data_IF_588504212187
#
_entry.id   IF_588504212187
#
_cell.length_a   1.000
_cell.length_b   1.000
_cell.length_c   1.000
_cell.angle_alpha   90.00
_cell.angle_beta   90.00
_cell.angle_gamma   90.00
#
_symmetry.space_group_name_H-M   'P 1'
#
loop_
_entity.id
_entity.type
_entity.pdbx_description
1 polymer ?
#
# COMPACT_ATOMS: atom_id res chain seq x y z
N UNK A 1 1.30 3.49 11.29
CA UNK A 1 0.81 4.62 10.02
C UNK A 1 1.84 6.01 10.47
N UNK A 2 3.04 6.18 9.93
CA UNK A 2 3.95 7.64 10.36
C UNK A 2 3.39 8.90 9.42
N UNK A 3 2.93 9.68 10.10
CA UNK A 3 2.77 11.17 9.71
C UNK A 3 3.64 12.40 9.85
N UNK A 4 4.44 12.46 8.92
CA UNK A 4 5.48 13.29 9.15
C UNK A 4 4.78 14.73 8.41
N UNK A 5 4.64 16.08 9.01
CA UNK A 5 4.36 17.36 8.71
C UNK A 5 5.85 18.23 8.38
N UNK A 6 6.27 18.55 7.32
CA UNK A 6 7.11 19.35 6.97
C UNK A 6 7.12 20.52 6.49
N UNK A 7 6.78 21.80 7.27
CA UNK A 7 6.92 22.68 7.28
C UNK A 7 5.53 23.33 7.15
N UNK A 8 4.42 24.52 7.11
CA UNK A 8 3.38 24.73 6.20
C UNK A 8 2.86 24.08 4.96
N UNK A 9 3.55 23.75 4.10
CA UNK A 9 3.38 23.23 2.42
C UNK A 9 3.44 21.89 2.38
N UNK A 10 4.09 21.11 3.12
CA UNK A 10 4.83 20.35 3.00
C UNK A 10 4.20 18.76 3.69
N UNK A 11 3.46 17.62 3.18
CA UNK A 11 2.69 16.63 3.94
C UNK A 11 3.05 15.84 3.30
N UNK A 12 4.30 14.39 4.01
CA UNK A 12 4.24 13.20 4.48
C UNK A 12 3.99 12.57 5.08
N UNK A 13 3.51 11.47 4.26
CA UNK A 13 3.03 10.13 5.06
C UNK A 13 3.41 8.81 4.42
N UNK A 14 3.77 8.26 5.42
CA UNK A 14 4.15 6.89 5.27
C UNK A 14 3.88 5.90 6.22
N UNK A 15 2.75 4.66 5.55
CA UNK A 15 2.14 3.76 5.78
C UNK A 15 2.44 2.54 5.79
N UNK A 16 3.13 1.73 6.61
CA UNK A 16 3.57 -0.06 6.79
C UNK A 16 2.16 -0.52 6.86
N UNK A 17 2.06 -1.64 6.14
CA UNK A 17 1.13 -2.65 6.89
C UNK A 17 1.62 -4.03 6.82
N UNK A 18 1.36 -4.61 7.44
CA UNK A 18 2.01 -5.92 7.41
C UNK A 18 0.47 -6.81 7.33
N UNK A 19 0.27 -7.57 6.53
CA UNK A 19 -0.67 -8.61 6.50
C UNK A 19 0.09 -10.21 6.53
N UNK A 20 -0.45 -10.67 7.89
CA UNK A 20 -0.16 -12.43 8.69
C UNK A 20 -1.53 -13.49 8.05
N UNK A 21 -1.13 -13.72 6.61
CA UNK A 21 -2.41 -14.87 6.69
C UNK A 21 -1.80 -16.59 6.82
N UNK A 22 -2.53 -17.45 7.60
CA UNK A 22 -1.77 -18.16 7.95
C UNK A 22 -3.59 -19.26 9.10
N UNK A 23 -3.66 -20.18 7.96
CA UNK A 23 -4.43 -21.18 9.07
C UNK A 23 -3.86 -21.47 10.42
N UNK A 24 -4.83 -21.95 11.08
CA UNK A 24 -4.60 -22.19 12.60
C UNK A 24 -3.98 -23.80 12.46
N UNK A 25 -3.82 -24.24 11.26
CA UNK A 25 -3.50 -25.56 10.95
C UNK A 25 -1.93 -25.50 10.23
N UNK A 26 -0.74 -25.24 10.57
CA UNK A 26 0.34 -26.10 10.09
C UNK A 26 0.89 -25.96 8.40
N UNK A 27 0.31 -24.62 7.89
CA UNK A 27 1.16 -24.77 6.21
C UNK A 27 1.77 -23.47 6.40
N UNK A 28 2.96 -23.12 6.43
CA UNK A 28 3.65 -21.62 5.85
C UNK A 28 3.43 -20.39 5.92
N UNK A 29 3.18 -20.01 7.31
CA UNK A 29 2.60 -18.57 7.53
C UNK A 29 3.47 -17.55 6.58
N UNK A 30 2.62 -16.70 5.51
CA UNK A 30 3.14 -15.97 4.91
C UNK A 30 3.19 -14.66 4.97
N UNK A 31 4.03 -13.88 6.09
CA UNK A 31 4.22 -12.82 6.29
C UNK A 31 4.25 -11.71 5.04
N UNK A 32 3.45 -10.62 4.52
CA UNK A 32 3.30 -9.79 3.56
C UNK A 32 3.52 -8.41 4.32
N UNK A 33 4.17 -7.59 3.69
CA UNK A 33 4.96 -6.09 4.14
C UNK A 33 4.16 -5.66 2.81
N UNK A 34 3.76 -4.37 3.04
CA UNK A 34 3.18 -3.61 2.25
C UNK A 34 3.58 -1.97 3.11
N UNK A 35 4.04 -0.94 2.52
CA UNK A 35 4.39 0.20 1.98
C UNK A 35 3.71 1.02 1.13
N UNK A 36 3.44 2.06 1.73
CA UNK A 36 2.33 3.29 0.69
C UNK A 36 2.93 4.64 1.29
N UNK A 37 3.38 5.04 0.11
CA UNK A 37 4.13 6.78 0.62
C UNK A 37 3.35 7.86 -0.33
N UNK A 38 3.00 8.54 0.53
CA UNK A 38 2.65 9.58 -0.13
C UNK A 38 2.88 11.11 0.38
N UNK A 39 3.16 11.40 -0.76
CA UNK A 39 3.48 13.26 -0.27
C UNK A 39 2.71 14.30 -1.26
N UNK A 40 2.25 15.10 -0.48
CA UNK A 40 1.57 16.21 -0.89
C UNK A 40 2.07 17.73 -0.35
N UNK A 41 2.46 18.76 -1.63
CA UNK A 41 2.71 19.64 -1.87
C UNK A 41 1.68 21.18 -1.79
N UNK A 42 1.33 21.30 -1.25
CA UNK A 42 0.44 22.93 -1.30
C UNK A 42 1.19 24.24 -1.76
N UNK A 43 1.36 24.86 -2.86
CA UNK A 43 1.39 26.09 -3.49
C UNK A 43 0.02 27.44 -2.84
N UNK A 44 0.12 27.69 -1.45
CA UNK A 44 -0.76 28.64 -1.49
C UNK A 44 -0.94 30.30 -1.67
N UNK A 45 -0.21 30.47 -2.38
CA UNK A 45 -0.33 31.37 -3.73
C UNK A 45 -0.77 31.51 -4.95
N UNK A 46 -0.88 30.02 -5.07
CA UNK A 46 -1.54 29.83 -6.86
C UNK A 46 -3.03 28.72 -6.20
N UNK A 47 -2.81 28.61 -4.97
CA UNK A 47 -4.13 27.33 -4.32
C UNK A 47 -3.85 26.25 -5.25
N UNK A 48 -2.18 25.79 -6.03
CA UNK A 48 -2.10 24.90 -6.47
C UNK A 48 -1.34 23.86 -5.37
N UNK A 49 -2.14 22.64 -5.80
CA UNK A 49 -2.29 21.51 -4.96
C UNK A 49 -1.15 19.98 -6.08
N UNK A 50 0.00 19.85 -5.18
CA UNK A 50 0.50 18.58 -6.12
C UNK A 50 0.58 17.64 -5.34
N UNK A 51 0.01 16.55 -5.64
CA UNK A 51 -0.06 15.02 -4.85
C UNK A 51 0.92 13.78 -5.56
N UNK A 52 1.61 13.26 -4.59
CA UNK A 52 2.73 12.02 -5.24
C UNK A 52 1.92 10.99 -4.44
N UNK A 53 1.57 10.07 -4.81
CA UNK A 53 1.29 8.76 -3.56
C UNK A 53 1.81 7.39 -4.69
N UNK A 54 3.06 6.86 -3.79
CA UNK A 54 3.62 5.20 -4.25
C UNK A 54 2.92 4.33 -3.50
N UNK A 55 2.16 3.46 -3.94
CA UNK A 55 1.89 1.97 -3.00
C UNK A 55 2.07 0.92 -3.61
N UNK A 56 2.32 0.25 -2.38
CA UNK A 56 3.50 -1.01 -2.46
C UNK A 56 4.54 -1.07 -3.17
N UNK A 57 5.01 -0.38 -2.37
CA UNK A 57 6.82 0.05 -2.93
C UNK A 57 7.44 -0.97 -3.10
N UNK A 58 6.85 -1.80 -1.73
CA UNK A 58 8.44 -3.16 -1.81
C UNK A 58 7.51 -4.64 -2.90
N UNK A 59 6.78 -3.81 -3.73
CA UNK A 59 6.25 -4.75 -5.20
C UNK A 59 5.98 -6.01 -4.63
N UNK A 60 5.26 -6.16 -3.51
CA UNK A 60 4.45 -7.75 -2.97
C UNK A 60 3.26 -8.10 -4.29
N UNK A 61 3.73 -8.68 -5.01
CA UNK A 61 3.06 -9.60 -6.25
C UNK A 61 2.23 -10.60 -5.97
N UNK A 62 2.35 -11.70 -5.29
CA UNK A 62 2.17 -12.65 -4.96
C UNK A 62 1.80 -13.55 -3.94
N UNK A 63 -0.09 -13.16 -3.44
CA UNK A 63 -0.55 -14.09 -2.27
C UNK A 63 -1.12 -15.47 -2.85
N UNK A 64 -0.65 -16.15 -2.32
CA UNK A 64 -1.04 -17.60 -2.70
C UNK A 64 -1.32 -18.33 -1.56
N UNK A 65 -2.79 -18.59 -1.05
CA UNK A 65 -2.95 -19.57 0.09
C UNK A 65 -3.47 -21.00 -1.11
N UNK A 66 -2.87 -22.11 -0.41
CA UNK A 66 -2.85 -23.47 -0.32
C UNK A 66 -3.46 -23.94 0.68
N UNK A 67 -4.79 -24.04 0.66
CA UNK A 67 -5.83 -24.74 1.86
C UNK A 67 -5.65 -26.14 1.00
N UNK A 68 -4.46 -27.30 1.59
CA UNK A 68 -4.89 -28.61 1.20
C UNK A 68 -5.50 -29.10 2.77
N UNK A 69 -7.30 -30.02 2.24
CA UNK A 69 -7.72 -30.31 2.74
C UNK A 69 -8.11 -31.39 2.51
N UNK A 70 -8.19 -32.23 3.09
CA UNK A 70 -7.72 -34.30 1.89
C UNK A 70 -8.74 -34.68 1.44
N UNK A 71 -10.25 -33.56 0.73
CA UNK A 71 -11.59 -34.08 0.20
C UNK A 71 -11.20 -33.16 -0.96
N UNK A 72 -10.96 -31.35 -0.75
CA UNK A 72 -11.20 -30.54 -1.55
C UNK A 72 -10.15 -29.57 -1.97
N UNK A 73 -9.11 -29.15 -2.60
CA UNK A 73 -8.30 -28.54 -2.98
C UNK A 73 -9.14 -27.26 -3.42
N UNK A 74 -9.58 -25.92 -2.83
CA UNK A 74 -9.65 -25.11 -3.05
C UNK A 74 -8.35 -24.06 -2.52
N UNK A 75 -7.81 -23.41 -3.71
CA UNK A 75 -6.55 -22.38 -3.46
C UNK A 75 -7.34 -21.05 -3.92
N UNK A 76 -7.29 -20.04 -3.09
CA UNK A 76 -8.32 -18.80 -3.15
C UNK A 76 -6.56 -18.13 -3.31
N UNK A 77 -6.46 -17.49 -4.69
CA UNK A 77 -5.07 -17.07 -4.92
C UNK A 77 -6.10 -15.62 -5.22
N UNK A 78 -5.78 -14.74 -3.97
CA UNK A 78 -6.22 -13.01 -4.13
C UNK A 78 -4.99 -12.31 -5.00
N UNK A 79 -5.21 -11.86 -6.17
CA UNK A 79 -4.36 -10.96 -6.64
C UNK A 79 -4.59 -9.51 -6.62
N UNK A 80 -3.20 -9.14 -5.47
CA UNK A 80 -2.54 -8.07 -4.70
C UNK A 80 -2.59 -6.77 -6.15
N UNK A 81 -3.18 -5.62 -5.79
CA UNK A 81 -2.73 -4.80 -6.82
C UNK A 81 -0.95 -4.21 -7.06
N UNK A 82 -0.57 -4.47 -7.58
CA UNK A 82 0.70 -4.19 -8.52
C UNK A 82 1.53 -2.58 -7.37
N UNK A 83 2.19 -2.57 -7.80
CA UNK A 83 2.82 -1.59 -6.74
C UNK A 83 2.75 -0.75 -7.97
N UNK A 84 2.23 0.74 -7.81
CA UNK A 84 2.10 2.06 -8.51
C UNK A 84 2.21 3.12 -8.05
N UNK A 85 2.40 4.04 -9.15
CA UNK A 85 2.83 5.28 -8.46
C UNK A 85 1.87 6.34 -9.54
N UNK A 86 1.42 7.35 -8.83
CA UNK A 86 0.58 8.29 -9.00
C UNK A 86 0.99 9.78 -8.93
N UNK A 87 0.50 10.73 -9.45
CA UNK A 87 0.77 12.04 -9.72
C UNK A 87 -0.31 12.85 -9.63
N UNK A 88 -0.70 13.64 -9.27
CA UNK A 88 -2.26 14.64 -9.27
C UNK A 88 -1.55 16.24 -8.87
N UNK A 89 -2.35 17.13 -9.76
CA UNK A 89 -2.08 18.68 -9.80
C UNK A 89 -3.42 18.87 -9.41
N UNK A 90 -4.04 19.45 -8.58
CA UNK A 90 -5.37 20.20 -8.13
C UNK A 90 -4.50 21.55 -8.68
N UNK A 91 -5.57 22.22 -9.28
CA UNK A 91 -5.14 23.54 -8.99
C UNK A 91 -7.19 24.08 -9.06
N UNK A 92 -7.05 25.18 -7.98
CA UNK A 92 -8.10 25.84 -7.86
C UNK A 92 -7.60 27.33 -8.32
N UNK A 93 -9.39 27.77 -8.78
CA UNK A 93 -8.69 29.06 -9.06
C UNK A 93 -9.64 30.10 -8.36
#
# INVERSE_FOLDING_TARGET
MYFLNMGKNIQCNLKNESYRFGSFLGQDSKTYYFSDFSLAYELRQHRTRFTMTAKNIFNTRFFRNAELTDLYNTSTEYKLLPGYISFGVDYSF
#
